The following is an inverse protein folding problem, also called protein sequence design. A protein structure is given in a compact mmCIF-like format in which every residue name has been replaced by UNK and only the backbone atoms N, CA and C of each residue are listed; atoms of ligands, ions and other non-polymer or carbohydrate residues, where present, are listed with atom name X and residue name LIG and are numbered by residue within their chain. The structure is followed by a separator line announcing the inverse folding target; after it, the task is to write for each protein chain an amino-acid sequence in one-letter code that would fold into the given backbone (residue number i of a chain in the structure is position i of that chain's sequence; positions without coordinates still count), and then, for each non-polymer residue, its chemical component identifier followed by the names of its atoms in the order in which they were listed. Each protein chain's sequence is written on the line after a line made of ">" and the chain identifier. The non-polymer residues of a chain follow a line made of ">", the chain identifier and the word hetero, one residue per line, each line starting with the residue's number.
data_IF_038256562154
#
_entry.id   IF_038256562154
#
_cell.length_a   1.000
_cell.length_b   1.000
_cell.length_c   1.000
_cell.angle_alpha   90.00
_cell.angle_beta   90.00
_cell.angle_gamma   90.00
#
_symmetry.space_group_name_H-M   'P 1'
#
loop_
_entity.id
_entity.type
_entity.pdbx_description
1 polymer ?
#
# COMPACT_ATOMS: atom_id res chain seq x y z
N UNK A 1 20.41 8.14 -17.21
CA UNK A 1 20.06 7.26 -17.15
C UNK A 1 19.28 6.88 -15.90
N UNK A 2 19.59 7.42 -14.75
CA UNK A 2 19.09 7.15 -13.56
C UNK A 2 17.53 7.54 -13.56
N UNK A 3 17.03 8.47 -14.00
CA UNK A 3 15.82 9.11 -14.11
C UNK A 3 14.83 8.82 -14.42
N UNK A 4 14.82 7.81 -15.74
CA UNK A 4 14.13 6.63 -16.54
C UNK A 4 13.63 5.86 -15.66
N UNK A 5 15.08 5.02 -15.10
CA UNK A 5 15.02 3.89 -13.90
C UNK A 5 13.86 3.99 -13.16
N UNK A 6 13.92 5.80 -12.23
CA UNK A 6 13.13 5.97 -10.64
C UNK A 6 11.95 6.08 -11.54
N UNK A 7 11.94 7.03 -12.34
CA UNK A 7 10.11 7.06 -12.52
C UNK A 7 9.27 6.09 -13.05
N UNK A 8 10.21 5.19 -13.59
CA UNK A 8 9.27 3.35 -13.98
C UNK A 8 9.28 3.00 -12.59
N UNK A 9 10.71 2.76 -11.78
CA UNK A 9 9.84 2.07 -10.08
C UNK A 9 8.93 3.09 -9.61
N UNK A 10 8.96 4.17 -9.73
CA UNK A 10 7.75 5.14 -8.55
C UNK A 10 6.91 4.65 -9.41
N UNK A 11 6.32 4.45 -10.96
CA UNK A 11 5.10 4.06 -11.67
C UNK A 11 4.45 2.17 -11.00
N UNK A 12 5.56 1.65 -10.98
CA UNK A 12 5.28 -0.07 -10.53
C UNK A 12 4.91 0.44 -8.86
N UNK A 13 5.64 1.10 -8.02
CA UNK A 13 5.27 1.31 -6.61
C UNK A 13 3.82 1.46 -6.25
N UNK A 14 3.36 2.83 -7.06
CA UNK A 14 2.54 3.14 -6.88
C UNK A 14 1.49 2.09 -7.73
N UNK A 15 1.36 1.28 -8.70
CA UNK A 15 0.44 0.28 -9.01
C UNK A 15 0.40 -0.65 -7.92
N UNK A 16 1.68 -0.95 -7.29
CA UNK A 16 1.51 -2.08 -6.25
C UNK A 16 0.98 -1.69 -4.92
N UNK A 17 0.62 -0.57 -4.63
CA UNK A 17 -0.28 0.30 -3.60
C UNK A 17 -1.12 0.65 -3.94
N UNK A 18 -1.33 0.55 -5.42
CA UNK A 18 -3.22 0.78 -5.95
C UNK A 18 -3.92 -0.72 -5.21
N UNK A 19 -3.26 -2.31 -6.12
CA UNK A 19 -3.42 -3.56 -5.83
C UNK A 19 -3.67 -3.83 -4.04
N UNK A 20 -2.60 -3.17 -3.14
CA UNK A 20 -3.28 -3.37 -2.12
C UNK A 20 -4.15 -2.86 -1.13
N UNK A 21 -4.37 -1.40 -2.14
CA UNK A 21 -5.45 -0.78 -1.33
C UNK A 21 -7.03 -1.34 -2.07
N UNK A 22 -7.19 -1.93 -2.95
CA UNK A 22 -7.86 -3.20 -3.29
C UNK A 22 -8.36 -4.26 -2.77
N UNK A 23 -7.21 -4.92 -2.58
CA UNK A 23 -7.08 -6.21 -1.49
C UNK A 23 -7.93 -5.37 0.06
N UNK A 24 -7.62 -4.59 0.40
CA UNK A 24 -7.53 -4.09 1.54
C UNK A 24 -9.12 -3.48 1.79
N UNK A 25 -9.30 -2.87 0.64
CA UNK A 25 -11.22 -2.30 0.65
C UNK A 25 -12.13 -3.55 0.56
N UNK A 26 -11.72 -4.46 -0.48
CA UNK A 26 -12.14 -5.96 -0.14
C UNK A 26 -12.43 -6.33 0.54
N UNK A 27 -11.94 -6.55 1.51
CA UNK A 27 -11.35 -7.33 2.82
C UNK A 27 -12.58 -6.75 3.97
N UNK A 28 -12.56 -5.04 4.01
CA UNK A 28 -13.25 -3.90 4.87
C UNK A 28 -14.32 -4.38 4.36
N UNK A 29 -14.89 -4.73 2.68
CA UNK A 29 -16.41 -4.47 2.25
C UNK A 29 -16.82 -6.00 2.65
N UNK A 30 -16.12 -6.81 2.80
CA UNK A 30 -16.25 -8.22 3.41
C UNK A 30 -16.76 -8.05 4.52
N UNK A 31 -16.37 -7.56 5.67
CA UNK A 31 -16.41 -7.54 7.23
C UNK A 31 -17.31 -6.61 7.31
N UNK A 32 -18.27 -5.91 6.60
CA UNK A 32 -19.06 -5.02 6.69
C UNK A 32 -20.67 -6.51 6.63
N UNK A 33 -20.76 -7.61 6.36
CA UNK A 33 -21.68 -8.88 6.25
C UNK A 33 -22.48 -9.14 7.86
N UNK A 34 -23.46 -8.50 8.05
CA UNK A 34 -24.36 -8.58 9.24
C UNK A 34 -24.56 -9.47 9.63
N UNK A 35 -24.34 -10.98 9.27
CA UNK A 35 -24.48 -12.58 10.00
C UNK A 35 -23.23 -13.28 9.48
N UNK A 36 -22.24 -12.32 10.30
CA UNK A 36 -20.92 -13.33 10.44
C UNK A 36 -20.71 -13.24 11.99
N UNK A 37 -19.63 -14.74 12.23
CA UNK A 37 -19.52 -14.68 13.33
C UNK A 37 -18.41 -13.51 13.71
N UNK A 38 -17.91 -13.06 15.57
CA UNK A 38 -17.26 -11.58 15.17
C UNK A 38 -15.76 -12.65 15.28
N UNK A 39 -15.86 -13.85 15.49
CA UNK A 39 -14.13 -14.19 15.13
C UNK A 39 -13.96 -13.76 13.71
N UNK A 40 -14.60 -14.15 12.82
CA UNK A 40 -14.45 -13.62 11.33
C UNK A 40 -14.12 -12.54 11.09
N UNK A 41 -14.91 -11.65 11.59
CA UNK A 41 -14.64 -9.63 11.47
C UNK A 41 -13.33 -9.52 12.16
N UNK A 42 -12.84 -9.72 13.59
CA UNK A 42 -11.44 -9.96 13.79
C UNK A 42 -11.02 -10.07 12.77
N UNK A 43 -10.94 -11.04 12.30
CA UNK A 43 -9.76 -11.75 11.10
C UNK A 43 -9.67 -11.10 10.50
N UNK A 44 -10.77 -10.22 9.73
CA UNK A 44 -10.85 -9.76 8.63
C UNK A 44 -9.75 -7.77 8.97
N UNK A 45 -10.33 -7.69 10.16
CA UNK A 45 -10.02 -6.01 10.77
C UNK A 45 -8.62 -6.33 10.83
N UNK A 46 -7.60 -7.78 11.21
CA UNK A 46 -6.14 -7.94 11.08
C UNK A 46 -5.56 -8.01 9.87
N UNK A 47 -6.60 -8.45 8.89
CA UNK A 47 -6.07 -8.71 7.41
C UNK A 47 -6.02 -6.88 7.12
N UNK A 48 -7.26 -6.22 7.14
CA UNK A 48 -7.10 -4.52 6.46
C UNK A 48 -6.24 -4.11 7.46
N UNK A 49 -5.58 -4.21 8.69
CA UNK A 49 -4.39 -4.01 9.71
C UNK A 49 -3.59 -4.82 8.65
N UNK A 50 -2.86 -5.50 8.41
CA UNK A 50 -1.47 -6.32 7.41
C UNK A 50 -1.34 -5.29 6.35
N UNK A 51 -2.50 -5.32 5.42
CA UNK A 51 -2.36 -4.76 4.12
C UNK A 51 -2.19 -2.89 4.49
N UNK A 52 -2.72 -2.84 5.47
CA UNK A 52 -2.46 -0.77 5.54
C UNK A 52 -0.88 -0.93 5.80
N UNK A 53 -0.11 -1.79 6.72
CA UNK A 53 0.81 -1.56 7.26
C UNK A 53 1.96 -1.98 5.71
N UNK A 54 1.44 -2.72 4.98
CA UNK A 54 2.50 -2.60 3.59
C UNK A 54 2.06 -1.80 2.80
N UNK A 55 1.07 -1.23 2.86
CA UNK A 55 0.65 0.12 1.97
C UNK A 55 1.42 1.37 2.44
N UNK A 56 1.67 1.84 3.84
CA UNK A 56 2.53 2.29 4.59
C UNK A 56 3.70 2.55 4.22
N UNK A 57 4.87 1.22 3.89
CA UNK A 57 6.00 0.63 3.71
C UNK A 57 6.09 0.97 2.48
N UNK A 58 5.19 0.98 1.61
CA UNK A 58 5.48 1.79 -0.05
C UNK A 58 5.64 2.85 -0.30
N UNK A 59 4.35 3.33 0.59
CA UNK A 59 4.45 4.83 0.65
C UNK A 59 5.83 5.68 0.98
N UNK A 60 6.44 4.82 1.65
CA UNK A 60 7.86 5.40 2.98
C UNK A 60 8.76 4.99 1.90
N UNK A 61 8.79 4.24 0.96
CA UNK A 61 9.38 3.97 0.22
C UNK A 61 9.75 4.68 -1.60
N UNK A 62 8.37 5.38 -1.72
CA UNK A 62 8.28 6.16 -2.75
C UNK A 62 8.93 7.80 -2.34
N UNK A 63 8.35 7.87 -1.24
CA UNK A 63 8.69 9.04 -0.31
C UNK A 63 10.71 9.05 -0.03
N UNK A 64 11.04 8.24 0.34
CA UNK A 64 12.48 7.96 0.10
C UNK A 64 13.07 8.45 -1.13
N UNK A 65 12.81 8.09 -2.34
CA UNK A 65 12.88 8.12 -3.60
C UNK A 65 13.28 9.75 -4.26
N UNK A 66 12.22 10.00 -3.35
CA UNK A 66 11.72 11.65 -3.97
C UNK A 66 13.00 12.37 -2.91
N UNK A 67 13.74 12.07 -1.61
CA UNK A 67 14.19 12.98 -1.51
C UNK A 67 15.88 12.44 -1.59
N UNK A 68 16.21 11.28 -2.12
CA UNK A 68 17.04 10.75 -2.79
C UNK A 68 17.19 11.94 -4.19
N UNK A 69 16.31 12.26 -5.31
CA UNK A 69 16.46 13.04 -6.29
C UNK A 69 16.35 14.72 -6.02
N UNK A 70 16.52 15.13 -4.86
CA UNK A 70 16.66 16.32 -4.38
C UNK A 70 17.99 16.56 -3.17
N UNK A 71 18.51 15.62 -3.35
CA UNK A 71 20.01 15.73 -2.42
C UNK A 71 21.06 15.27 -3.83
N UNK A 72 20.23 15.19 -4.98
CA UNK A 72 21.64 14.67 -5.95
C UNK A 72 21.84 15.95 -6.84
N UNK A 73 21.25 16.54 -6.78
CA UNK A 73 21.14 18.24 -7.26
C UNK A 73 21.91 19.25 -6.86
N UNK A 74 22.69 19.00 -6.05
CA UNK A 74 23.90 19.85 -5.23
C UNK A 74 25.20 20.13 -5.75
#
# INVERSE_FOLDING_TARGET
>A
METEDDSELLRRLFALMTMKLEDAATEAVDGQGAQRPPSAQIARATRVAVLSSEIHILAEAVMAIGKLEDEGQD
#
